data_IF_752164969966
#
_entry.id   IF_752164969966
#
_cell.length_a   1.000
_cell.length_b   1.000
_cell.length_c   1.000
_cell.angle_alpha   90.00
_cell.angle_beta   90.00
_cell.angle_gamma   90.00
#
_symmetry.space_group_name_H-M   'P 1'
#
loop_
_entity.id
_entity.type
_entity.pdbx_description
1 polymer ?
#
# COMPACT_ATOMS: atom_id res chain seq x y z
N UNK A 1 -11.33 -0.18 48.07
CA UNK A 1 -12.26 1.25 47.90
C UNK A 1 -12.77 0.19 45.83
N UNK A 2 -14.31 -0.14 46.62
CA UNK A 2 -14.74 -0.44 44.84
C UNK A 2 -15.24 0.60 44.36
N UNK A 3 -14.56 0.77 42.94
CA UNK A 3 -14.96 1.54 41.80
C UNK A 3 -16.39 1.54 41.16
N UNK A 4 -17.29 1.84 41.76
CA UNK A 4 -18.91 1.91 41.29
C UNK A 4 -18.68 1.77 39.84
N UNK A 5 -18.31 2.29 39.00
CA UNK A 5 -18.03 2.00 37.36
C UNK A 5 -18.06 0.59 36.61
N UNK A 6 -17.73 -0.47 37.37
CA UNK A 6 -17.52 -1.06 37.25
C UNK A 6 -19.09 -2.60 37.59
N UNK A 7 -19.82 -2.43 38.61
CA UNK A 7 -20.84 -2.51 39.31
C UNK A 7 -21.94 -2.41 38.23
N UNK A 8 -22.28 -1.99 37.21
CA UNK A 8 -23.63 -1.72 36.43
C UNK A 8 -23.31 -2.68 35.31
N UNK A 9 -24.36 -3.59 35.26
CA UNK A 9 -24.57 -5.01 34.38
C UNK A 9 -24.65 -4.59 32.82
N UNK A 10 -24.30 -3.62 32.57
CA UNK A 10 -23.63 -3.17 30.90
C UNK A 10 -22.21 -3.85 30.40
N UNK A 11 -22.16 -4.77 30.84
CA UNK A 11 -20.43 -5.36 30.25
C UNK A 11 -20.65 -4.49 28.72
N UNK A 12 -19.62 -4.03 28.38
CA UNK A 12 -19.01 -3.77 27.21
C UNK A 12 -19.59 -4.94 25.83
N UNK A 13 -20.18 -4.82 24.45
CA UNK A 13 -20.85 -5.43 24.13
C UNK A 13 -19.15 -6.34 23.22
N UNK A 14 -19.50 -7.60 23.35
CA UNK A 14 -17.88 -8.31 23.23
C UNK A 14 -18.08 -7.66 20.98
N UNK A 15 -16.70 -7.45 20.34
CA UNK A 15 -16.62 -6.93 19.26
C UNK A 15 -17.06 -8.21 18.36
N UNK A 16 -17.85 -7.74 17.67
CA UNK A 16 -17.33 -8.77 16.11
C UNK A 16 -16.64 -9.37 15.81
N UNK A 17 -16.64 -10.57 14.71
CA UNK A 17 -16.39 -11.20 14.25
C UNK A 17 -14.64 -10.28 13.94
N UNK A 18 -15.67 -9.17 12.86
CA UNK A 18 -14.87 -8.27 11.84
C UNK A 18 -13.76 -7.10 12.95
N UNK A 19 -14.65 -6.99 14.04
CA UNK A 19 -13.52 -5.90 14.73
C UNK A 19 -12.62 -6.69 15.34
N UNK A 20 -12.80 -8.06 15.75
CA UNK A 20 -11.58 -8.46 16.06
C UNK A 20 -10.48 -9.03 15.02
N UNK A 21 -10.69 -8.96 14.19
CA UNK A 21 -9.86 -9.44 13.00
C UNK A 21 -9.25 -8.06 12.71
N UNK A 22 -9.84 -6.20 13.01
CA UNK A 22 -9.35 -5.57 12.68
C UNK A 22 -8.15 -5.25 13.55
N UNK A 23 -8.95 -5.43 14.89
CA UNK A 23 -7.97 -5.08 16.20
C UNK A 23 -6.63 -6.17 16.05
N UNK A 24 -6.39 -7.12 15.82
CA UNK A 24 -5.51 -8.35 15.95
C UNK A 24 -4.80 -7.58 14.89
N UNK A 25 -4.97 -7.22 13.61
CA UNK A 25 -4.44 -7.06 12.30
C UNK A 25 -3.84 -5.74 12.77
N UNK A 26 -3.64 -4.73 13.42
CA UNK A 26 -3.80 -3.46 14.25
C UNK A 26 -1.98 -3.65 14.48
N UNK A 27 -2.43 -4.48 15.32
CA UNK A 27 -1.69 -4.96 16.70
C UNK A 27 -0.38 -5.96 16.25
N UNK A 28 -0.76 -6.27 14.97
CA UNK A 28 0.37 -7.58 14.60
C UNK A 28 0.93 -6.61 13.56
N UNK A 29 0.80 -5.44 13.14
CA UNK A 29 1.42 -4.90 12.37
C UNK A 29 2.02 -3.30 12.90
N UNK A 30 2.11 -3.56 14.33
CA UNK A 30 2.54 -2.73 15.63
C UNK A 30 3.91 -3.48 15.98
N UNK A 31 3.38 -4.75 16.16
CA UNK A 31 4.59 -5.40 16.55
C UNK A 31 5.74 -5.65 15.62
N UNK A 32 5.31 -5.85 14.26
CA UNK A 32 5.97 -6.19 13.51
C UNK A 32 7.14 -5.15 12.91
N UNK A 33 6.64 -3.45 12.91
CA UNK A 33 6.98 -2.44 12.84
C UNK A 33 8.26 -1.96 13.81
N UNK A 34 8.11 -2.55 15.16
CA UNK A 34 8.64 -2.63 16.43
C UNK A 34 10.06 -3.70 16.61
N UNK A 35 9.43 -4.58 15.40
CA UNK A 35 10.95 -5.77 15.27
C UNK A 35 10.16 -6.74 15.94
N UNK A 36 9.34 -6.57 16.92
CA UNK A 36 8.97 -7.85 17.66
C UNK A 36 8.50 -8.96 16.98
N UNK A 37 8.26 -10.31 17.31
CA UNK A 37 8.01 -11.34 17.01
C UNK A 37 6.39 -11.83 17.17
N UNK A 38 5.88 -12.25 16.47
CA UNK A 38 4.39 -12.49 16.56
C UNK A 38 4.23 -14.09 16.28
N UNK A 39 2.99 -14.86 16.70
CA UNK A 39 2.68 -16.27 15.94
C UNK A 39 1.39 -16.12 15.54
N UNK A 40 1.50 -17.06 14.43
CA UNK A 40 0.39 -16.97 13.44
C UNK A 40 -0.17 -18.59 14.08
N UNK A 41 -1.64 -18.23 14.83
CA UNK A 41 -2.28 -19.58 14.73
C UNK A 41 -3.12 -20.11 13.74
N UNK A 42 -2.97 -21.07 13.32
CA UNK A 42 -4.03 -21.49 12.14
C UNK A 42 -5.36 -22.27 12.85
N UNK A 43 -5.81 -22.22 11.61
CA UNK A 43 -7.74 -22.41 11.79
C UNK A 43 -7.49 -23.87 12.14
N UNK A 44 -6.67 -24.91 11.93
CA UNK A 44 -7.37 -25.99 12.22
C UNK A 44 -6.94 -26.44 13.56
N UNK A 45 -7.04 -27.52 14.25
CA UNK A 45 -6.82 -27.99 15.54
C UNK A 45 -5.74 -28.30 15.76
N UNK A 46 -5.19 -28.89 15.16
CA UNK A 46 -3.55 -29.64 15.09
C UNK A 46 -2.39 -28.58 14.07
N UNK A 47 -3.10 -27.65 13.83
CA UNK A 47 -2.00 -26.62 12.89
C UNK A 47 -1.05 -26.42 13.43
N UNK A 48 0.47 -26.67 13.33
CA UNK A 48 1.39 -25.94 13.79
C UNK A 48 1.81 -24.32 13.74
N UNK A 49 1.84 -23.88 15.16
CA UNK A 49 2.23 -22.00 15.28
C UNK A 49 3.38 -21.71 13.90
N UNK A 50 2.85 -20.72 13.52
CA UNK A 50 4.18 -19.74 13.13
C UNK A 50 4.43 -18.85 13.49
N UNK A 51 5.49 -19.26 14.43
CA UNK A 51 6.55 -18.26 14.94
C UNK A 51 7.03 -17.35 13.55
N UNK A 52 6.99 -15.70 13.49
CA UNK A 52 7.64 -14.72 12.40
C UNK A 52 8.38 -13.55 13.23
N UNK A 53 8.85 -12.83 12.10
CA UNK A 53 9.56 -11.49 12.15
C UNK A 53 10.16 -11.14 10.87
N UNK A 54 9.62 -9.71 11.30
CA UNK A 54 10.43 -9.45 9.60
C UNK A 54 12.06 -9.11 9.54
N UNK A 55 12.35 -9.11 8.64
CA UNK A 55 13.70 -9.32 8.04
C UNK A 55 14.79 -7.89 8.41
N UNK A 56 13.22 -6.90 8.00
CA UNK A 56 13.88 -5.23 7.73
C UNK A 56 14.05 -4.83 9.06
N UNK A 57 12.97 -5.54 10.35
CA UNK A 57 13.34 -4.81 11.73
C UNK A 57 13.66 -5.96 12.45
N UNK A 58 14.46 -6.70 12.03
CA UNK A 58 15.29 -7.38 13.15
C UNK A 58 16.45 -7.17 13.61
N UNK A 59 17.15 -7.37 14.68
CA UNK A 59 18.42 -7.44 15.14
C UNK A 59 18.83 -8.49 15.61
N UNK A 60 20.11 -8.55 15.77
CA UNK A 60 20.95 -9.40 16.53
C UNK A 60 20.77 -10.20 16.92
N UNK A 61 20.33 -9.30 18.31
CA UNK A 61 19.82 -10.05 19.80
C UNK A 61 18.29 -11.07 19.37
N UNK A 62 17.61 -10.86 18.64
CA UNK A 62 16.21 -11.28 18.20
C UNK A 62 16.54 -12.34 17.10
N UNK A 63 17.65 -12.23 16.10
CA UNK A 63 17.51 -13.69 15.56
C UNK A 63 18.51 -14.46 16.41
N UNK A 64 19.32 -14.15 17.45
CA UNK A 64 20.07 -15.48 18.42
C UNK A 64 19.06 -16.15 19.36
N UNK A 65 17.46 -15.31 19.78
CA UNK A 65 16.92 -15.68 20.44
C UNK A 65 16.04 -16.65 19.56
N UNK A 66 15.40 -15.92 18.35
CA UNK A 66 14.69 -17.16 17.51
C UNK A 66 15.57 -18.29 17.22
N UNK A 67 16.76 -17.99 16.29
CA UNK A 67 17.84 -19.36 16.39
C UNK A 67 17.62 -20.64 17.59
N UNK A 68 17.76 -19.96 18.65
CA UNK A 68 18.10 -20.55 20.19
C UNK A 68 16.45 -21.35 20.39
N UNK A 69 15.45 -20.92 20.14
CA UNK A 69 13.92 -21.17 20.08
C UNK A 69 14.00 -22.52 18.99
N UNK A 70 14.49 -22.79 17.67
CA UNK A 70 14.35 -23.10 16.79
C UNK A 70 15.18 -23.82 17.21
N UNK A 71 16.42 -24.46 17.94
CA UNK A 71 17.22 -25.34 18.41
C UNK A 71 16.74 -26.29 19.54
N UNK A 72 15.89 -25.53 20.04
CA UNK A 72 15.33 -25.70 21.37
C UNK A 72 13.70 -26.80 21.25
N UNK A 73 13.41 -26.65 20.16
CA UNK A 73 12.55 -27.47 19.69
C UNK A 73 12.73 -28.33 18.53
N UNK A 74 13.55 -28.33 18.06
CA UNK A 74 14.35 -29.44 17.32
C UNK A 74 13.76 -28.79 15.48
N UNK A 75 13.67 -27.66 15.29
CA UNK A 75 12.62 -27.30 14.15
C UNK A 75 13.51 -26.46 13.32
N UNK A 76 13.79 -26.37 11.82
CA UNK A 76 14.40 -25.77 11.24
C UNK A 76 13.66 -24.04 10.77
N UNK A 77 14.90 -23.14 10.91
CA UNK A 77 14.18 -21.60 10.52
C UNK A 77 14.10 -21.69 9.07
N UNK A 78 13.20 -20.86 8.69
CA UNK A 78 13.32 -20.99 7.37
C UNK A 78 12.70 -18.79 6.68
N UNK A 79 13.91 -18.76 5.79
CA UNK A 79 13.27 -17.19 5.33
C UNK A 79 12.25 -17.30 4.27
N UNK A 80 11.07 -16.78 4.44
CA UNK A 80 9.82 -16.60 3.56
C UNK A 80 9.81 -15.66 2.60
N UNK A 81 10.05 -16.04 1.61
CA UNK A 81 9.80 -14.21 0.66
C UNK A 81 8.64 -14.72 -0.23
N UNK A 82 8.51 -13.48 -1.20
CA UNK A 82 7.19 -13.89 -2.43
C UNK A 82 7.73 -13.99 -3.20
N UNK A 83 6.97 -14.66 -4.64
CA UNK A 83 7.14 -14.77 -5.69
C UNK A 83 8.09 -13.58 -6.22
N UNK A 84 7.86 -12.64 -6.37
CA UNK A 84 8.86 -11.63 -6.75
C UNK A 84 10.05 -11.28 -6.28
N UNK A 85 10.30 -11.41 -4.94
CA UNK A 85 11.87 -11.85 -4.55
C UNK A 85 12.47 -13.03 -4.87
N UNK A 86 12.09 -13.90 -5.17
CA UNK A 86 12.20 -15.11 -5.17
C UNK A 86 12.88 -15.00 -6.85
N UNK A 87 12.30 -14.54 -7.49
CA UNK A 87 12.80 -14.36 -9.26
C UNK A 87 13.48 -13.53 -9.48
N UNK A 88 13.63 -12.29 -8.76
CA UNK A 88 15.10 -11.33 -8.81
C UNK A 88 16.01 -12.12 -8.09
N UNK A 89 16.16 -12.97 -7.33
CA UNK A 89 17.06 -13.66 -6.59
C UNK A 89 17.25 -14.92 -8.23
N UNK A 90 16.93 -15.25 -8.74
CA UNK A 90 17.58 -16.21 -10.07
C UNK A 90 16.69 -16.78 -10.00
N UNK A 91 14.90 -17.47 -9.03
CA UNK A 91 14.20 -18.40 -8.61
C UNK A 91 13.44 -18.61 -10.17
N UNK A 92 13.61 -18.61 -11.36
CA UNK A 92 12.87 -17.59 -12.10
C UNK A 92 11.26 -18.44 -12.18
N UNK A 93 11.17 -20.24 -11.67
CA UNK A 93 10.09 -20.56 -11.80
C UNK A 93 8.98 -20.29 -10.76
N UNK A 94 9.16 -19.86 -9.79
CA UNK A 94 8.68 -18.96 -8.63
C UNK A 94 7.73 -18.30 -8.80
N UNK A 95 6.16 -18.82 -8.62
CA UNK A 95 5.04 -18.60 -9.08
C UNK A 95 4.17 -18.06 -7.85
N UNK A 96 4.44 -18.66 -6.70
CA UNK A 96 3.91 -18.44 -5.30
C UNK A 96 4.75 -17.79 -4.41
N UNK A 97 4.98 -17.33 -3.08
CA UNK A 97 5.45 -17.56 -2.02
C UNK A 97 6.03 -18.79 -1.24
N UNK A 98 7.44 -18.63 -0.93
CA UNK A 98 8.04 -20.13 -0.92
C UNK A 98 8.77 -19.37 0.91
N UNK A 99 8.76 -20.10 1.81
CA UNK A 99 9.75 -20.93 2.55
C UNK A 99 10.99 -21.15 2.06
N UNK A 100 12.00 -20.27 2.35
CA UNK A 100 13.56 -21.20 1.93
C UNK A 100 14.28 -21.60 3.03
N UNK A 101 14.88 -22.67 3.09
CA UNK A 101 16.55 -23.10 3.76
C UNK A 101 17.41 -22.11 3.56
N UNK A 102 18.47 -21.50 4.23
CA UNK A 102 19.17 -20.72 3.82
C UNK A 102 20.40 -21.28 4.59
N UNK A 103 21.10 -21.79 3.25
CA UNK A 103 23.12 -22.27 3.92
C UNK A 103 23.25 -21.43 4.89
N UNK A 104 23.81 -22.43 6.21
CA UNK A 104 24.66 -21.70 6.77
C UNK A 104 25.91 -21.45 6.70
N UNK A 105 26.53 -19.94 7.77
CA UNK A 105 25.51 -19.41 8.87
C UNK A 105 24.54 -18.47 8.42
N UNK A 106 23.31 -18.35 9.63
CA UNK A 106 22.63 -17.84 9.44
C UNK A 106 23.13 -16.28 10.75
N UNK A 107 23.20 -15.71 9.32
CA UNK A 107 23.72 -14.25 9.95
C UNK A 107 22.24 -13.19 9.92
N UNK A 108 22.61 -11.66 10.48
CA UNK A 108 21.62 -10.69 10.18
C UNK A 108 21.86 -10.06 8.65
N UNK A 109 22.96 -10.20 8.48
CA UNK A 109 23.68 -9.43 6.95
C UNK A 109 22.97 -10.16 6.46
N UNK A 110 23.19 -11.61 6.11
CA UNK A 110 22.83 -12.06 5.04
C UNK A 110 21.49 -12.11 5.06
N UNK A 111 20.58 -12.13 5.32
CA UNK A 111 19.48 -12.42 5.78
C UNK A 111 18.82 -10.59 5.19
N UNK A 112 19.27 -9.97 5.78
CA UNK A 112 19.37 -8.13 5.07
C UNK A 112 19.58 -7.84 3.68
N UNK A 113 20.48 -8.71 3.15
CA UNK A 113 20.96 -9.11 1.34
C UNK A 113 19.74 -9.66 0.93
N UNK A 114 19.46 -11.00 1.40
CA UNK A 114 18.69 -11.64 0.58
C UNK A 114 17.05 -11.50 0.86
N UNK A 115 16.53 -10.64 1.78
CA UNK A 115 15.28 -9.45 2.05
C UNK A 115 15.56 -8.38 0.92
N UNK A 116 16.56 -7.84 0.23
CA UNK A 116 16.52 -6.52 0.35
C UNK A 116 17.07 -5.27 0.96
N UNK A 117 16.64 -5.50 2.36
CA UNK A 117 16.99 -4.70 2.83
C UNK A 117 17.92 -3.82 2.70
N UNK A 118 19.03 -4.07 3.13
CA UNK A 118 20.65 -3.61 2.94
C UNK A 118 21.23 -3.79 1.26
N UNK A 119 21.41 -2.94 0.85
CA UNK A 119 22.39 -2.89 -0.46
C UNK A 119 23.50 -4.05 -0.42
N UNK A 120 23.28 -4.20 -1.68
CA UNK A 120 24.31 -5.21 -2.13
C UNK A 120 23.81 -6.56 -3.15
N UNK A 121 24.49 -7.51 -3.74
CA UNK A 121 24.57 -8.22 -4.73
C UNK A 121 24.18 -9.53 -3.74
N UNK A 122 22.72 -10.32 -3.61
CA UNK A 122 22.27 -11.01 -2.87
C UNK A 122 22.33 -12.46 -4.07
N UNK A 123 23.16 -13.36 -3.26
CA UNK A 123 23.86 -14.51 -3.80
C UNK A 123 22.14 -15.64 -3.18
N UNK A 124 21.66 -16.08 -4.97
CA UNK A 124 20.44 -16.87 -4.20
C UNK A 124 20.62 -18.33 -4.46
N UNK A 125 21.69 -18.42 -4.41
CA UNK A 125 22.17 -19.95 -4.48
C UNK A 125 22.22 -20.21 -2.88
N UNK A 126 22.30 -19.12 -1.96
CA UNK A 126 22.25 -19.53 -0.43
C UNK A 126 20.85 -19.85 0.00
N UNK A 127 19.69 -19.92 -1.12
CA UNK A 127 18.50 -20.49 -1.43
C UNK A 127 18.46 -21.72 -1.37
N UNK A 128 17.84 -23.10 -0.39
CA UNK A 128 17.77 -23.95 -0.78
C UNK A 128 16.66 -24.88 -0.17
N UNK A 129 16.33 -26.14 -0.30
CA UNK A 129 14.99 -26.77 0.14
C UNK A 129 13.51 -25.46 0.14
N UNK A 130 13.09 -25.39 -1.25
CA UNK A 130 11.68 -24.46 -0.95
C UNK A 130 10.52 -25.37 -1.18
N UNK A 131 9.90 -24.60 0.43
CA UNK A 131 8.16 -25.16 1.07
C UNK A 131 7.76 -24.04 0.29
N UNK A 132 6.21 -24.54 -0.19
CA UNK A 132 5.24 -23.71 -0.37
C UNK A 132 4.90 -23.31 0.79
N UNK A 133 4.38 -22.00 0.68
CA UNK A 133 3.85 -21.01 1.36
C UNK A 133 2.25 -21.54 1.35
N UNK A 134 1.98 -21.88 2.67
CA UNK A 134 0.30 -22.61 3.04
C UNK A 134 0.21 -20.71 3.83
N UNK A 135 -1.26 -21.04 4.24
CA UNK A 135 -2.48 -19.98 4.34
C UNK A 135 -1.75 -18.86 5.62
N UNK A 136 -1.02 -18.98 6.74
CA UNK A 136 -0.41 -18.96 7.95
C UNK A 136 0.62 -17.95 7.17
N UNK A 137 1.84 -18.64 6.66
CA UNK A 137 2.53 -18.00 5.47
C UNK A 137 2.27 -17.22 4.85
N UNK A 138 1.00 -16.81 3.78
CA UNK A 138 0.44 -16.39 2.74
C UNK A 138 -0.31 -14.60 3.62
N UNK A 139 -0.52 -15.14 5.09
CA UNK A 139 -1.33 -14.25 6.23
C UNK A 139 -0.08 -13.01 6.75
N UNK A 140 1.00 -13.96 7.02
CA UNK A 140 2.57 -13.46 7.72
C UNK A 140 3.09 -12.26 6.20
N UNK A 141 3.09 -12.36 4.95
CA UNK A 141 3.37 -11.71 4.21
C UNK A 141 2.34 -10.89 3.92
N UNK A 142 0.86 -10.90 4.40
CA UNK A 142 0.23 -9.31 4.11
C UNK A 142 0.26 -9.06 5.19
N UNK A 143 0.50 -9.33 6.18
CA UNK A 143 0.69 -8.63 7.61
C UNK A 143 1.94 -7.87 7.25
N UNK A 144 3.32 -8.06 6.78
CA UNK A 144 4.39 -7.12 6.31
C UNK A 144 3.86 -6.39 5.70
N UNK A 145 3.68 -6.49 4.48
CA UNK A 145 3.17 -5.77 3.55
C UNK A 145 2.28 -4.73 4.25
N UNK A 146 0.99 -4.68 4.67
CA UNK A 146 -0.10 -3.92 5.34
C UNK A 146 1.00 -2.79 6.09
N UNK A 147 2.13 -3.46 6.92
CA UNK A 147 3.05 -3.06 7.62
C UNK A 147 3.89 -1.80 7.00
N UNK A 148 4.01 -2.27 6.06
CA UNK A 148 4.69 -1.07 4.86
C UNK A 148 6.27 -1.66 5.00
N UNK A 149 6.25 -2.89 5.49
CA UNK A 149 7.44 -3.30 5.46
C UNK A 149 7.94 -4.65 4.23
N UNK A 150 9.45 -4.31 4.23
CA UNK A 150 9.68 -5.79 3.06
C UNK A 150 9.29 -7.23 3.47
N UNK A 151 8.28 -7.64 2.56
CA UNK A 151 7.68 -9.00 2.66
C UNK A 151 8.55 -10.51 2.66
N UNK A 152 9.62 -10.18 3.87
CA UNK A 152 10.79 -11.34 3.57
C UNK A 152 10.80 -11.37 5.20
N UNK A 153 10.31 -12.58 5.91
CA UNK A 153 10.17 -12.82 7.04
C UNK A 153 10.96 -14.05 7.16
N UNK A 154 11.70 -14.16 9.01
CA UNK A 154 12.43 -15.36 9.48
C UNK A 154 10.92 -16.09 9.92
N UNK A 155 10.89 -17.50 9.88
CA UNK A 155 9.72 -18.41 9.74
C UNK A 155 10.29 -19.54 10.86
N UNK A 156 9.30 -19.77 11.62
CA UNK A 156 9.31 -20.81 12.89
C UNK A 156 8.06 -22.06 13.05
N UNK A 157 8.18 -23.17 11.90
CA UNK A 157 7.27 -23.95 12.70
C UNK A 157 7.11 -24.79 14.12
N UNK A 158 6.43 -24.36 14.92
CA UNK A 158 6.28 -24.64 16.15
C UNK A 158 5.16 -25.46 17.00
N UNK A 159 5.29 -26.47 17.40
CA UNK A 159 4.22 -27.39 18.20
C UNK A 159 3.30 -26.50 18.98
N UNK A 160 2.24 -27.03 19.11
CA UNK A 160 1.44 -26.21 19.73
C UNK A 160 1.24 -26.15 21.25
N UNK A 161 1.88 -27.24 21.48
CA UNK A 161 2.02 -26.85 23.30
C UNK A 161 3.26 -25.37 24.15
N UNK A 162 3.62 -24.91 22.26
CA UNK A 162 4.42 -23.82 22.71
C UNK A 162 3.62 -22.94 23.39
N UNK A 163 2.79 -22.66 22.84
CA UNK A 163 1.58 -21.14 22.64
C UNK A 163 1.78 -20.65 24.07
N UNK A 164 1.67 -21.32 25.06
CA UNK A 164 1.56 -20.65 26.04
C UNK A 164 2.46 -20.25 26.31
N UNK A 165 3.72 -20.42 26.21
CA UNK A 165 5.10 -20.11 27.01
C UNK A 165 5.72 -18.85 26.23
N UNK A 166 4.70 -18.69 24.33
CA UNK A 166 5.00 -17.46 23.67
C UNK A 166 4.26 -16.91 24.09
N UNK A 167 3.40 -17.26 24.79
CA UNK A 167 2.14 -16.07 25.62
C UNK A 167 2.45 -15.69 26.70
N UNK A 168 3.02 -15.98 27.33
CA UNK A 168 3.53 -15.94 28.90
C UNK A 168 5.45 -14.89 28.77
N UNK A 169 6.22 -14.73 27.47
CA UNK A 169 7.41 -14.20 26.22
C UNK A 169 6.56 -12.75 25.96
N UNK A 170 5.28 -12.27 26.36
CA UNK A 170 4.45 -11.79 25.37
C UNK A 170 4.90 -11.41 24.17
N UNK A 171 4.72 -12.76 23.52
CA UNK A 171 4.53 -12.60 22.14
C UNK A 171 3.54 -12.65 21.46
N UNK A 172 2.83 -12.10 20.76
CA UNK A 172 1.17 -11.74 20.22
C UNK A 172 0.65 -12.78 19.31
N UNK A 173 -0.72 -13.53 19.95
CA UNK A 173 -0.76 -14.50 19.16
C UNK A 173 -1.90 -14.23 18.07
N UNK A 174 -2.01 -14.40 16.86
CA UNK A 174 -2.39 -13.87 15.72
C UNK A 174 -3.39 -14.74 14.97
N UNK A 175 -4.80 -14.72 15.05
CA UNK A 175 -5.85 -15.92 14.68
C UNK A 175 -6.05 -15.98 13.46
N UNK A 176 -5.89 -16.97 12.15
CA UNK A 176 -6.04 -17.13 11.12
C UNK A 176 -7.85 -16.99 11.05
N UNK A 177 -8.38 -17.88 12.19
CA UNK A 177 -9.98 -18.05 12.20
C UNK A 177 -10.52 -16.84 12.65
N UNK A 178 -10.08 -15.54 12.95
CA UNK A 178 -10.78 -14.36 13.01
C UNK A 178 -10.64 -14.05 11.84
N UNK A 179 -9.44 -13.68 11.21
CA UNK A 179 -9.09 -13.03 9.99
C UNK A 179 -10.19 -13.42 8.65
N UNK A 180 -10.26 -15.50 8.75
CA UNK A 180 -11.52 -15.35 7.83
C UNK A 180 -12.44 -15.26 8.09
N UNK A 181 -13.04 -15.08 9.17
CA UNK A 181 -14.46 -14.75 9.60
C UNK A 181 -15.02 -13.27 8.93
N UNK A 182 -14.00 -12.31 8.53
CA UNK A 182 -14.03 -10.81 8.34
C UNK A 182 -14.27 -11.37 6.62
N UNK A 183 -15.14 -10.44 6.14
CA UNK A 183 -15.77 -10.80 4.65
C UNK A 183 -14.64 -10.24 3.91
N UNK A 184 -14.70 -11.60 2.99
CA UNK A 184 -13.46 -11.08 1.61
C UNK A 184 -13.86 -9.72 0.62
N UNK A 185 -15.01 -9.25 0.61
CA UNK A 185 -15.43 -8.20 -0.06
C UNK A 185 -16.05 -7.46 0.46
N UNK A 186 -15.52 -6.45 1.42
CA UNK A 186 -16.18 -5.41 2.07
C UNK A 186 -14.88 -4.10 2.01
N UNK A 187 -15.77 -2.95 1.72
CA UNK A 187 -15.14 -2.14 1.30
C UNK A 187 -14.20 -1.16 2.58
N UNK A 188 -13.62 -0.87 2.74
CA UNK A 188 -12.70 -0.16 4.06
C UNK A 188 -14.08 0.80 4.53
N UNK A 189 -13.82 0.56 5.97
CA UNK A 189 -15.45 1.16 6.92
C UNK A 189 -14.02 2.63 6.98
N UNK A 190 -14.79 3.60 6.84
CA UNK A 190 -14.46 5.22 6.79
C UNK A 190 -14.88 5.56 7.98
N UNK A 191 -14.32 6.70 8.58
CA UNK A 191 -15.00 7.51 9.45
C UNK A 191 -14.55 9.19 9.14
N UNK A 192 -16.08 9.70 8.76
CA UNK A 192 -15.56 11.13 8.49
C UNK A 192 -15.25 11.50 9.99
N UNK A 193 -14.36 12.13 9.79
CA UNK A 193 -13.70 12.72 11.27
C UNK A 193 -13.58 13.79 11.56
N UNK A 194 -13.58 15.01 10.69
CA UNK A 194 -13.86 16.74 10.41
C UNK A 194 -13.82 17.12 8.88
N UNK A 195 -14.45 18.30 9.10
CA UNK A 195 -14.15 19.37 7.47
C UNK A 195 -14.46 20.62 8.04
N UNK A 196 -13.54 20.89 7.02
CA UNK A 196 -13.25 22.70 7.25
C UNK A 196 -13.58 23.58 5.73
N UNK A 197 -13.86 24.33 5.46
CA UNK A 197 -13.43 25.23 4.57
C UNK A 197 -12.03 25.70 4.76
N UNK A 198 -11.27 25.56 3.35
CA UNK A 198 -9.95 25.77 3.53
C UNK A 198 -9.50 26.57 1.97
N UNK A 199 -9.83 27.79 2.12
CA UNK A 199 -9.53 28.58 0.73
C UNK A 199 -7.98 28.16 0.33
N UNK A 200 -7.70 27.94 -0.98
CA UNK A 200 -6.25 27.72 -1.76
C UNK A 200 -6.51 28.51 -2.76
N UNK A 201 -5.05 28.90 -2.89
CA UNK A 201 -4.52 29.51 -4.09
C UNK A 201 -5.23 30.32 -5.30
N UNK A 202 -5.94 28.71 -6.20
CA UNK A 202 -6.31 28.46 -7.12
C UNK A 202 -8.01 28.70 -6.52
N UNK A 203 -8.06 28.54 -5.70
CA UNK A 203 -9.99 28.24 -5.62
C UNK A 203 -9.82 28.48 -3.86
N UNK A 204 -10.93 30.08 -3.49
CA UNK A 204 -11.52 29.84 -2.55
C UNK A 204 -12.70 28.89 -1.52
N UNK A 205 -13.32 28.54 -2.45
CA UNK A 205 -14.41 27.91 -2.44
C UNK A 205 -13.89 26.64 -1.98
N UNK A 206 -13.02 26.19 -1.17
CA UNK A 206 -12.55 24.62 -1.10
C UNK A 206 -13.09 24.65 0.29
N UNK A 207 -13.43 23.07 0.24
CA UNK A 207 -13.91 21.98 1.55
C UNK A 207 -12.63 21.30 1.99
N UNK A 208 -12.54 20.88 2.85
CA UNK A 208 -11.70 19.56 3.29
C UNK A 208 -11.93 18.34 4.59
N UNK A 209 -12.25 17.34 3.62
CA UNK A 209 -12.83 16.39 4.59
C UNK A 209 -11.74 15.56 4.44
N UNK A 210 -11.63 14.98 6.19
CA UNK A 210 -10.79 14.07 6.70
C UNK A 210 -11.90 12.90 6.87
N UNK A 211 -11.02 11.49 6.17
CA UNK A 211 -11.54 10.27 6.58
C UNK A 211 -10.93 9.43 6.99
N UNK A 212 -11.08 9.05 8.42
CA UNK A 212 -9.95 7.96 8.45
C UNK A 212 -10.09 6.42 8.69
N UNK A 213 -9.46 5.44 8.38
CA UNK A 213 -9.81 3.88 8.58
C UNK A 213 -10.17 3.53 9.60
N UNK A 214 -11.17 2.94 9.80
CA UNK A 214 -11.44 2.61 11.22
C UNK A 214 -10.98 1.08 11.78
N UNK A 215 -10.75 0.13 10.74
CA UNK A 215 -9.72 -0.93 10.94
C UNK A 215 -8.26 -0.41 10.75
N UNK A 216 -7.92 0.79 10.93
CA UNK A 216 -6.59 1.08 10.96
C UNK A 216 -6.32 2.56 11.50
N UNK A 217 -5.20 3.52 11.47
CA UNK A 217 -4.90 4.67 11.54
C UNK A 217 -4.60 5.64 10.36
N UNK A 218 -4.74 5.04 9.71
CA UNK A 218 -4.40 5.86 8.20
C UNK A 218 -5.34 6.69 7.58
N UNK A 219 -5.38 8.38 7.25
CA UNK A 219 -6.23 9.07 7.10
C UNK A 219 -6.13 9.85 5.93
N UNK A 220 -6.92 9.86 5.10
CA UNK A 220 -7.33 10.27 3.72
C UNK A 220 -8.32 11.31 3.33
N UNK A 221 -8.09 12.22 2.49
CA UNK A 221 -8.52 13.53 2.30
C UNK A 221 -9.21 13.59 0.89
N UNK A 222 -10.71 14.03 1.18
CA UNK A 222 -11.41 14.67 -0.02
C UNK A 222 -11.30 15.96 0.26
N UNK A 223 -10.35 16.95 -1.02
CA UNK A 223 -10.96 18.02 -1.10
C UNK A 223 -12.30 18.20 -1.96
N UNK A 224 -13.02 19.07 -1.28
CA UNK A 224 -13.78 19.33 -2.26
C UNK A 224 -13.38 20.84 -3.01
N UNK A 225 -13.66 21.47 -4.24
CA UNK A 225 -13.24 22.52 -5.10
C UNK A 225 -14.23 22.64 -6.12
N UNK A 226 -14.70 23.73 -5.35
CA UNK A 226 -16.44 24.60 -5.52
C UNK A 226 -17.58 23.60 -5.76
N UNK A 227 -18.69 24.21 -6.14
CA UNK A 227 -19.43 23.60 -6.29
C UNK A 227 -20.34 22.42 -7.35
N UNK A 228 -20.33 20.65 -7.19
CA UNK A 228 -20.32 20.21 -9.10
C UNK A 228 -21.39 20.24 -9.07
N UNK A 229 -21.44 20.39 -10.58
CA UNK A 229 -23.02 20.51 -11.16
C UNK A 229 -23.89 19.16 -10.68
N UNK A 230 -25.19 19.37 -9.60
CA UNK A 230 -25.83 18.01 -9.70
C UNK A 230 -26.43 17.04 -10.64
N UNK A 231 -26.88 17.56 -11.68
CA UNK A 231 -27.05 17.50 -12.87
C UNK A 231 -25.88 16.34 -14.13
N UNK A 232 -24.78 16.81 -13.60
CA UNK A 232 -23.69 16.17 -14.27
C UNK A 232 -22.75 15.14 -13.31
N UNK A 233 -22.20 14.06 -14.07
CA UNK A 233 -21.17 13.66 -13.71
C UNK A 233 -20.24 14.26 -12.69
N UNK A 234 -19.57 13.47 -11.66
CA UNK A 234 -18.89 14.78 -10.30
C UNK A 234 -17.33 14.25 -11.34
N UNK A 235 -16.84 15.58 -11.58
CA UNK A 235 -15.58 15.21 -12.05
C UNK A 235 -14.47 15.03 -11.23
N UNK A 236 -13.97 14.20 -10.74
CA UNK A 236 -13.10 13.15 -9.58
C UNK A 236 -11.55 13.00 -10.29
N UNK A 237 -10.93 12.95 -9.52
CA UNK A 237 -9.07 13.08 -9.10
C UNK A 237 -8.80 12.12 -8.51
N UNK A 238 -8.61 10.72 -8.17
CA UNK A 238 -8.09 9.96 -7.23
C UNK A 238 -6.34 10.10 -7.71
N UNK A 239 -5.89 10.74 -6.12
CA UNK A 239 -4.51 11.10 -6.13
C UNK A 239 -3.59 10.27 -4.72
N UNK A 240 -3.15 9.40 -5.03
CA UNK A 240 -2.03 8.96 -4.42
C UNK A 240 -0.56 9.67 -3.84
N UNK A 241 -0.63 9.76 -2.24
CA UNK A 241 0.32 10.72 -1.80
C UNK A 241 1.99 9.84 -2.50
N UNK A 242 2.66 11.36 -3.00
CA UNK A 242 3.92 11.40 -3.19
C UNK A 242 4.54 12.32 -2.38
N UNK A 243 4.71 12.22 -1.38
CA UNK A 243 5.52 13.12 -0.72
C UNK A 243 6.87 13.98 -1.81
N UNK A 244 7.27 13.60 -2.59
CA UNK A 244 8.63 13.64 -2.92
C UNK A 244 8.16 14.87 -4.23
N UNK A 245 7.04 14.37 -5.24
CA UNK A 245 6.25 14.47 -6.07
C UNK A 245 5.71 15.86 -5.78
N UNK A 246 4.75 15.44 -4.78
CA UNK A 246 3.39 16.34 -4.15
C UNK A 246 4.08 17.95 -3.33
N UNK A 247 4.92 17.62 -2.68
CA UNK A 247 5.51 18.64 -1.75
C UNK A 247 6.82 19.07 -2.29
N UNK A 248 7.40 18.19 -2.57
CA UNK A 248 9.06 19.22 -3.10
C UNK A 248 9.45 19.15 -4.45
N UNK A 249 8.32 18.82 -5.39
CA UNK A 249 8.23 18.81 -6.60
C UNK A 249 9.48 17.72 -7.84
N UNK A 250 9.80 16.93 -7.36
CA UNK A 250 10.77 15.80 -7.53
C UNK A 250 10.31 15.77 -9.03
N UNK A 251 11.38 15.76 -10.40
CA UNK A 251 11.65 15.63 -11.35
C UNK A 251 11.81 13.96 -12.08
N UNK A 252 11.74 13.25 -10.75
CA UNK A 252 11.75 11.57 -11.29
C UNK A 252 10.25 11.18 -11.50
N UNK A 253 9.35 11.79 -11.14
CA UNK A 253 7.76 11.50 -11.48
C UNK A 253 6.87 12.65 -12.13
N UNK A 254 5.47 12.30 -12.84
CA UNK A 254 4.35 13.29 -12.39
C UNK A 254 3.66 13.52 -11.58
N UNK A 255 4.28 13.14 -10.18
CA UNK A 255 2.98 13.31 -9.45
C UNK A 255 2.55 14.83 -8.99
N UNK A 256 3.53 15.68 -9.04
CA UNK A 256 3.23 17.08 -8.12
C UNK A 256 2.79 17.49 -9.78
N UNK A 257 2.63 17.99 -10.58
CA UNK A 257 2.35 18.24 -12.07
C UNK A 257 1.21 17.83 -12.17
N UNK A 258 0.50 16.22 -12.02
CA UNK A 258 -0.72 15.55 -12.60
C UNK A 258 -1.37 16.41 -10.78
N UNK A 259 -0.96 16.91 -9.80
CA UNK A 259 -1.47 17.19 -8.45
C UNK A 259 -2.34 18.56 -9.46
N UNK A 260 -1.24 19.75 -9.43
CA UNK A 260 -1.54 21.23 -9.62
C UNK A 260 -2.69 20.82 -10.75
N UNK A 261 -2.23 20.18 -11.90
CA UNK A 261 -3.14 20.37 -13.15
C UNK A 261 -4.49 20.00 -12.51
N UNK A 262 -4.47 18.79 -11.94
CA UNK A 262 -5.64 18.54 -11.39
C UNK A 262 -6.76 19.13 -10.29
N UNK A 263 -6.03 20.10 -9.72
CA UNK A 263 -6.44 20.86 -8.46
C UNK A 263 -7.02 22.48 -10.00
N UNK A 264 -5.90 22.76 -10.60
CA UNK A 264 -6.26 23.75 -11.66
C UNK A 264 -7.69 23.76 -12.37
N UNK A 265 -7.84 22.37 -12.71
CA UNK A 265 -8.78 22.13 -13.70
C UNK A 265 -10.46 21.74 -12.85
N UNK A 266 -9.85 21.18 -11.54
CA UNK A 266 -11.54 21.46 -10.47
C UNK A 266 -11.75 22.58 -10.86
N UNK A 267 -11.01 23.67 -10.51
CA UNK A 267 -10.93 24.99 -9.71
C UNK A 267 -11.67 25.85 -10.86
N UNK A 268 -11.72 25.46 -12.24
CA UNK A 268 -12.96 25.60 -13.34
C UNK A 268 -14.34 25.17 -13.51
N UNK A 269 -13.88 23.98 -13.00
CA UNK A 269 -15.43 22.93 -13.56
C UNK A 269 -16.21 22.84 -12.28
N UNK A 270 -15.39 22.84 -10.83
CA UNK A 270 -15.87 22.31 -9.65
C UNK A 270 -15.68 20.71 -9.70
N UNK A 271 -15.66 20.45 -8.51
CA UNK A 271 -15.36 18.50 -8.21
C UNK A 271 -14.97 18.30 -7.24
N UNK A 272 -13.84 17.15 -6.99
CA UNK A 272 -13.25 16.55 -5.87
C UNK A 272 -12.22 15.93 -6.50
N UNK A 273 -11.19 15.86 -5.02
CA UNK A 273 -9.43 15.44 -5.63
C UNK A 273 -9.53 14.60 -4.28
N UNK A 274 -9.81 12.81 -3.97
CA UNK A 274 -9.10 12.29 -3.20
C UNK A 274 -7.65 12.27 -3.06
N UNK A 275 -7.55 12.28 -1.93
CA UNK A 275 -5.61 12.36 -1.92
C UNK A 275 -5.51 10.95 -0.99
N UNK A 276 -4.98 10.21 -1.37
CA UNK A 276 -4.83 8.62 -1.08
C UNK A 276 -3.53 8.64 -0.24
N UNK A 277 -3.58 8.14 1.28
CA UNK A 277 -2.71 8.05 1.65
C UNK A 277 -1.95 6.91 1.45
N UNK A 278 -1.43 6.35 -0.01
CA UNK A 278 -0.52 5.29 -0.31
C UNK A 278 0.72 5.59 -1.35
N UNK A 279 1.47 6.22 -0.45
CA UNK A 279 2.67 6.48 -0.80
C UNK A 279 3.51 5.44 -1.29
N UNK A 280 4.23 5.76 -2.74
CA UNK A 280 5.36 4.68 -3.18
C UNK A 280 4.03 3.45 -4.06
N UNK A 281 3.00 3.91 -4.31
CA UNK A 281 1.76 2.43 -4.65
C UNK A 281 1.42 1.91 -3.90
N UNK A 282 1.50 2.25 -2.55
CA UNK A 282 1.24 1.40 -1.20
C UNK A 282 2.13 1.23 -0.43
N UNK A 283 3.45 1.04 -1.19
CA UNK A 283 4.46 0.54 -0.31
C UNK A 283 5.23 0.90 1.05
N UNK A 284 5.25 2.20 0.72
CA UNK A 284 5.73 3.51 2.22
C UNK A 284 6.63 3.96 1.10
N UNK A 285 6.96 5.35 1.61
CA UNK A 285 8.29 6.49 1.53
C UNK A 285 9.15 5.12 1.53
N UNK A 286 9.92 4.56 2.66
CA UNK A 286 11.06 3.78 2.93
C UNK A 286 11.52 2.56 1.58
N UNK A 287 10.14 1.70 1.42
CA UNK A 287 10.60 1.61 0.07
C UNK A 287 10.54 1.98 -1.00
N UNK A 288 9.75 3.20 -1.38
CA UNK A 288 9.96 3.86 -2.73
C UNK A 288 11.62 4.55 -2.24
N UNK A 289 12.02 4.89 -1.46
CA UNK A 289 13.25 5.58 -1.57
C UNK A 289 14.49 3.80 -1.77
N UNK A 290 14.34 3.17 -1.61
CA UNK A 290 14.78 1.42 -1.76
C UNK A 290 14.84 1.39 -3.38
N UNK A 291 13.22 1.58 -3.79
CA UNK A 291 12.98 1.65 -5.30
C UNK A 291 14.14 2.09 -6.30
N UNK A 292 14.20 3.65 -5.87
CA UNK A 292 15.25 4.51 -6.77
C UNK A 292 16.62 4.40 -6.62
N UNK A 293 16.97 3.72 -5.21
CA UNK A 293 18.79 3.39 -5.57
C UNK A 293 18.47 2.30 -6.05
N UNK A 294 17.69 1.02 -6.46
CA UNK A 294 17.41 -0.02 -7.11
C UNK A 294 17.38 0.44 -9.02
N UNK A 295 16.65 2.13 -9.02
CA UNK A 295 16.18 2.61 -10.22
C UNK A 295 17.76 3.00 -10.81
N UNK A 296 18.66 3.77 -9.79
CA UNK A 296 19.83 4.65 -10.14
C UNK A 296 20.82 3.13 -10.70
N UNK A 297 20.94 2.17 -9.87
CA UNK A 297 21.70 0.72 -10.43
C UNK A 297 21.05 -0.19 -11.69
N UNK A 298 20.02 0.64 -12.46
CA UNK A 298 19.51 0.22 -13.95
C UNK A 298 18.46 -0.37 -13.69
N UNK A 299 17.78 -0.99 -12.43
CA UNK A 299 16.37 -1.40 -12.83
C UNK A 299 15.10 -0.86 -13.33
N UNK A 300 13.83 -1.20 -13.80
CA UNK A 300 13.17 -0.27 -14.18
C UNK A 300 12.19 -0.28 -12.78
N UNK A 301 10.98 0.71 -12.32
CA UNK A 301 10.54 0.85 -11.81
C UNK A 301 9.44 -0.10 -10.89
N UNK A 302 8.83 -0.90 -12.49
CA UNK A 302 8.41 -2.24 -11.74
C UNK A 302 9.52 -3.56 -11.35
N UNK A 303 10.35 -3.60 -12.06
CA UNK A 303 11.49 -4.55 -11.76
C UNK A 303 12.18 -4.05 -10.17
N UNK A 304 12.15 -2.98 -9.63
CA UNK A 304 12.65 -2.61 -8.52
C UNK A 304 11.54 -3.05 -7.51
N UNK A 305 10.27 -2.56 -7.56
CA UNK A 305 9.24 -2.93 -6.80
C UNK A 305 9.53 -4.36 -6.55
N UNK A 306 9.42 -5.33 -7.20
CA UNK A 306 9.23 -6.56 -7.54
C UNK A 306 11.12 -6.87 -7.31
N UNK A 307 11.90 -6.69 -7.21
CA UNK A 307 12.98 -6.80 -6.33
C UNK A 307 13.20 -6.81 -4.56
N UNK A 308 12.38 -5.77 -4.25
CA UNK A 308 11.62 -5.43 -2.83
C UNK A 308 10.64 -6.89 -2.51
N UNK A 309 10.04 -7.51 -3.32
CA UNK A 309 9.77 -8.55 -2.99
C UNK A 309 8.02 -7.95 -3.48
N UNK A 310 7.59 -7.06 -3.80
CA UNK A 310 6.13 -6.28 -3.79
C UNK A 310 5.89 -6.50 -5.12
N UNK A 311 4.60 -6.34 -5.24
CA UNK A 311 3.99 -6.41 -6.74
C UNK A 311 4.25 -4.99 -7.08
N UNK A 312 3.51 -4.80 -8.77
CA UNK A 312 4.04 -3.27 -9.33
C UNK A 312 3.13 -2.52 -8.92
N UNK A 313 1.63 -2.67 -7.99
CA UNK A 313 0.73 -1.70 -7.18
C UNK A 313 0.37 -2.85 -6.21
N UNK A 314 0.39 -2.20 -5.37
CA UNK A 314 -0.33 -2.74 -4.18
C UNK A 314 -1.49 -1.89 -3.16
N UNK A 315 -1.86 -0.59 -4.37
CA UNK A 315 -2.82 0.06 -3.66
C UNK A 315 -3.92 -0.79 -3.56
N UNK A 316 -4.95 -0.23 -2.66
CA UNK A 316 -6.55 -0.90 -2.66
C UNK A 316 -7.39 0.89 -3.17
N UNK A 317 -8.14 0.36 -4.30
CA UNK A 317 -8.86 1.85 -4.39
C UNK A 317 -10.45 1.83 -3.96
N UNK A 318 -10.47 0.68 -3.43
CA UNK A 318 -11.43 0.59 -2.74
C UNK A 318 -11.79 1.20 -2.01
N UNK A 319 -10.72 2.39 -0.74
CA UNK A 319 -10.84 3.34 0.05
C UNK A 319 -11.52 4.35 -0.96
N UNK A 320 -11.35 4.50 -2.03
CA UNK A 320 -11.89 5.67 -3.00
C UNK A 320 -13.49 5.85 -3.21
N UNK A 321 -13.59 3.93 -3.51
CA UNK A 321 -15.46 4.23 -3.02
C UNK A 321 -16.01 3.90 -2.17
N UNK A 322 -15.22 3.83 -0.86
CA UNK A 322 -15.88 4.21 0.30
C UNK A 322 -16.11 5.99 0.48
N UNK A 323 -15.45 6.52 0.23
CA UNK A 323 -15.05 8.03 0.41
C UNK A 323 -16.23 8.78 -0.56
N UNK A 324 -16.22 8.35 -1.88
CA UNK A 324 -17.37 8.67 -2.73
C UNK A 324 -18.39 8.77 -2.10
N UNK A 325 -18.67 7.06 -1.49
CA UNK A 325 -20.31 7.07 -0.77
C UNK A 325 -20.48 7.98 0.19
N UNK A 326 -19.44 7.75 0.94
CA UNK A 326 -19.65 8.52 2.16
C UNK A 326 -19.95 10.22 1.57
N UNK A 327 -19.46 10.70 0.60
CA UNK A 327 -19.76 11.93 -0.16
C UNK A 327 -20.92 12.24 -0.94
N UNK A 328 -21.86 10.82 -1.04
CA UNK A 328 -23.14 10.88 -1.93
C UNK A 328 -22.57 11.05 -2.87
N UNK A 329 -21.79 10.61 -3.59
CA UNK A 329 -21.61 10.76 -4.86
C UNK A 329 -20.97 9.18 -5.74
N UNK A 330 -21.89 9.08 -6.68
CA UNK A 330 -22.63 7.87 -7.46
C UNK A 330 -22.22 7.74 -9.12
N UNK A 331 -21.99 8.99 -9.44
CA UNK A 331 -21.43 8.81 -10.93
C UNK A 331 -20.65 10.29 -10.83
N UNK A 332 -19.08 9.98 -11.55
CA UNK A 332 -18.16 10.31 -12.35
C UNK A 332 -17.77 10.38 -13.17
N UNK A 333 -16.89 11.63 -13.66
CA UNK A 333 -15.81 11.98 -14.79
C UNK A 333 -14.38 11.83 -14.01
N UNK A 334 -13.63 10.58 -14.51
CA UNK A 334 -12.67 10.26 -13.83
C UNK A 334 -11.13 10.73 -14.28
N UNK A 335 -10.82 12.02 -14.11
CA UNK A 335 -8.98 11.90 -14.19
C UNK A 335 -8.13 11.35 -14.22
N UNK A 336 -8.45 10.50 -15.18
CA UNK A 336 -7.19 9.20 -14.77
C UNK A 336 -6.80 9.22 -16.28
N UNK A 337 -4.82 8.29 -16.26
CA UNK A 337 -4.53 7.06 -17.07
C UNK A 337 -4.61 6.07 -17.01
N UNK A 338 -4.97 5.62 -16.03
CA UNK A 338 -4.62 4.43 -15.11
C UNK A 338 -6.41 3.65 -15.15
N UNK A 339 -6.37 2.89 -16.16
CA UNK A 339 -7.40 1.56 -16.06
C UNK A 339 -7.47 1.06 -14.84
N UNK A 340 -6.74 0.42 -14.43
CA UNK A 340 -6.57 0.11 -12.89
C UNK A 340 -8.14 0.36 -11.97
N UNK A 341 -7.45 1.90 -12.19
CA UNK A 341 -8.80 3.15 -11.30
C UNK A 341 -10.26 3.06 -11.36
N UNK A 342 -10.25 2.64 -13.15
CA UNK A 342 -11.51 2.98 -13.62
C UNK A 342 -12.43 1.55 -12.92
N UNK A 343 -11.66 0.39 -13.61
CA UNK A 343 -11.97 -0.82 -12.85
C UNK A 343 -12.21 -1.12 -11.63
N UNK A 344 -11.61 -0.56 -10.66
CA UNK A 344 -11.77 -0.51 -9.26
C UNK A 344 -13.01 0.07 -8.89
N UNK A 345 -13.79 1.53 -9.37
CA UNK A 345 -14.34 2.07 -8.98
C UNK A 345 -15.63 1.30 -9.22
N UNK A 346 -15.72 1.17 -10.56
CA UNK A 346 -16.81 -0.05 -11.17
C UNK A 346 -17.37 -0.90 -10.55
N UNK A 347 -16.07 -1.90 -10.53
CA UNK A 347 -15.98 -3.16 -9.04
C UNK A 347 -17.08 -3.10 -8.45
N UNK A 348 -16.97 -1.50 -7.39
CA UNK A 348 -17.21 -0.61 -6.12
C UNK A 348 -18.67 -0.21 -6.42
N UNK A 349 -19.12 -0.10 -7.37
CA UNK A 349 -20.85 0.44 -7.61
C UNK A 349 -20.62 2.17 -8.18
N UNK A 350 -19.61 2.25 -7.93
CA UNK A 350 -19.17 3.69 -8.62
C UNK A 350 -19.31 4.05 -10.34
N UNK A 351 -20.83 4.57 -10.76
CA UNK A 351 -20.41 4.92 -12.20
C UNK A 351 -19.82 6.10 -12.84
N UNK A 352 -18.99 5.27 -13.41
CA UNK A 352 -17.59 5.95 -14.22
C UNK A 352 -17.96 6.20 -15.57
N UNK A 353 -18.80 8.00 -16.23
CA UNK A 353 -19.70 8.11 -16.90
C UNK A 353 -18.82 8.51 -18.24
N UNK A 354 -17.27 9.04 -17.55
CA UNK A 354 -16.65 9.75 -18.97
C UNK A 354 -15.04 9.28 -18.51
N UNK A 355 -13.96 9.65 -18.67
CA UNK A 355 -12.56 9.48 -18.35
C UNK A 355 -11.76 10.78 -19.34
N UNK A 356 -11.16 11.84 -17.80
CA UNK A 356 -10.38 12.82 -18.43
C UNK A 356 -8.49 12.62 -18.70
N UNK A 357 -8.35 12.54 -19.66
CA UNK A 357 -6.74 12.25 -19.02
C UNK A 357 -6.23 13.18 -18.70
N UNK A 358 -5.05 12.86 -18.02
CA UNK A 358 -4.20 14.13 -16.95
C UNK A 358 -2.71 13.74 -17.14
N UNK A 359 -2.15 14.67 -18.39
CA UNK A 359 -0.93 14.65 -18.91
C UNK A 359 -0.14 15.70 -18.52
N UNK A 360 1.08 15.08 -18.09
CA UNK A 360 2.21 15.88 -17.31
C UNK A 360 3.36 16.08 -18.30
N UNK A 361 3.96 17.21 -18.21
CA UNK A 361 5.30 17.23 -19.26
C UNK A 361 6.07 16.28 -18.94
N UNK A 362 6.72 15.73 -19.73
CA UNK A 362 8.00 14.97 -20.20
C UNK A 362 9.38 15.65 -19.90
N UNK A 363 10.09 15.04 -18.89
CA UNK A 363 11.71 15.51 -18.46
C UNK A 363 12.64 14.42 -19.08
N UNK A 364 13.90 14.77 -18.69
CA UNK A 364 14.80 14.07 -18.69
C UNK A 364 15.23 13.21 -17.70
N UNK A 365 14.68 13.62 -16.88
CA UNK A 365 14.76 12.75 -15.51
C UNK A 365 13.08 11.55 -15.27
N UNK A 366 11.98 12.29 -15.56
CA UNK A 366 11.20 11.46 -15.64
C UNK A 366 10.56 10.61 -17.69
N UNK A 367 11.27 10.49 -18.18
CA UNK A 367 11.16 10.07 -19.08
C UNK A 367 10.98 8.89 -19.41
N UNK A 368 12.11 7.86 -18.37
CA UNK A 368 12.24 6.42 -18.03
C UNK A 368 11.06 6.05 -17.20
N UNK A 369 10.41 7.08 -16.64
CA UNK A 369 9.63 6.06 -15.37
C UNK A 369 8.53 6.59 -16.11
N UNK A 370 7.77 7.59 -17.33
CA UNK A 370 6.76 7.73 -18.22
C UNK A 370 6.66 6.23 -18.75
N UNK A 371 7.67 6.06 -19.72
CA UNK A 371 7.53 5.25 -20.80
C UNK A 371 7.27 3.67 -20.16
N UNK A 372 7.77 3.21 -18.81
CA UNK A 372 7.20 2.18 -17.87
C UNK A 372 5.85 2.25 -17.62
N UNK A 373 5.74 3.56 -17.25
CA UNK A 373 4.05 3.30 -16.84
C UNK A 373 2.90 3.17 -18.02
N UNK A 374 3.49 3.52 -19.45
CA UNK A 374 2.58 2.86 -20.77
C UNK A 374 3.21 1.80 -20.70
N UNK A 375 4.42 1.38 -21.19
CA UNK A 375 4.44 -0.06 -21.73
C UNK A 375 4.33 -1.39 -20.63
N UNK A 376 4.75 -1.22 -19.32
CA UNK A 376 4.30 -2.07 -18.53
C UNK A 376 3.52 -1.84 -17.14
N UNK A 377 2.66 -1.01 -17.45
CA UNK A 377 1.82 -0.46 -16.10
C UNK A 377 0.58 -0.20 -17.41
N UNK A 378 0.19 -0.26 -18.48
CA UNK A 378 -1.20 -0.26 -18.84
C UNK A 378 -1.49 0.99 -18.84
N UNK A 379 -0.79 2.21 -18.56
CA UNK A 379 -1.30 3.41 -18.76
C UNK A 379 -1.39 3.90 -20.49
N UNK A 380 -2.82 4.77 -19.95
CA UNK A 380 -3.56 5.00 -21.60
C UNK A 380 -2.71 6.64 -22.14
N UNK A 381 -1.87 6.31 -23.03
CA UNK A 381 -2.02 7.55 -23.66
C UNK A 381 -3.33 8.68 -24.51
N UNK A 382 -2.99 9.34 -24.83
CA UNK A 382 -3.61 10.33 -25.94
C UNK A 382 -3.96 9.95 -27.07
N UNK A 383 -2.80 9.41 -27.99
CA UNK A 383 -2.64 8.98 -28.72
C UNK A 383 -3.22 7.68 -29.16
N UNK A 384 -3.45 7.09 -27.97
CA UNK A 384 -4.61 5.76 -28.26
C UNK A 384 -5.60 5.76 -28.00
N UNK A 385 -6.07 7.15 -27.98
CA UNK A 385 -8.21 7.54 -28.23
C UNK A 385 -8.62 7.76 -29.51
N UNK A 386 -8.05 6.79 -30.52
CA UNK A 386 -8.88 6.94 -32.06
C UNK A 386 -10.19 6.04 -31.45
N UNK A 387 -10.56 5.35 -30.22
CA UNK A 387 -11.91 4.85 -30.13
C UNK A 387 -12.92 6.15 -29.14
N UNK A 388 -13.95 6.35 -29.79
CA UNK A 388 -14.93 6.92 -29.57
C UNK A 388 -15.07 7.64 -28.21
N UNK A 389 -14.87 9.29 -28.76
CA UNK A 389 -15.86 10.38 -28.20
C UNK A 389 -17.63 10.10 -28.02
N UNK A 390 -18.14 10.41 -26.89
CA UNK A 390 -19.57 10.29 -27.16
C UNK A 390 -19.71 12.08 -28.04
N UNK A 391 -20.72 11.94 -28.62
CA UNK A 391 -21.31 13.41 -29.40
C UNK A 391 -21.43 13.92 -28.67
N UNK A 392 -20.54 15.16 -28.30
CA UNK A 392 -20.70 16.40 -27.42
C UNK A 392 -19.12 17.06 -27.64
N UNK A 393 -18.45 17.56 -27.70
CA UNK A 393 -16.82 17.87 -27.52
C UNK A 393 -16.28 17.62 -27.06
N UNK A 394 -15.71 17.29 -25.56
CA UNK A 394 -14.76 17.64 -24.68
C UNK A 394 -13.42 17.92 -25.25
N UNK A 395 -13.06 19.10 -25.35
CA UNK A 395 -11.60 19.46 -25.99
C UNK A 395 -10.63 18.49 -24.71
N UNK A 396 -9.69 18.17 -25.66
CA UNK A 396 -8.23 17.96 -25.17
C UNK A 396 -7.54 18.78 -24.21
N UNK A 397 -7.27 18.68 -22.89
CA UNK A 397 -6.66 19.71 -22.29
C UNK A 397 -5.37 19.67 -22.45
N UNK A 398 -4.87 19.96 -23.48
CA UNK A 398 -3.57 20.61 -23.73
C UNK A 398 -3.11 21.68 -23.54
N UNK A 399 -2.86 22.02 -21.83
CA UNK A 399 -2.59 23.23 -21.24
C UNK A 399 -0.28 23.58 -22.02
N UNK A 400 -0.62 24.21 -23.19
CA UNK A 400 0.71 24.82 -23.27
C UNK A 400 0.97 26.21 -22.23
N UNK A 401 2.09 25.76 -21.72
CA UNK A 401 2.37 27.17 -21.17
C UNK A 401 3.08 28.36 -21.87
N UNK A 402 2.22 29.45 -22.26
CA UNK A 402 2.69 30.66 -22.67
C UNK A 402 4.13 31.16 -22.07
N UNK A 403 5.22 31.13 -22.24
CA UNK A 403 6.39 31.82 -21.72
C UNK A 403 5.87 33.39 -21.49
N UNK A 404 5.41 33.77 -20.49
CA UNK A 404 5.47 35.36 -20.57
C UNK A 404 6.66 35.65 -20.05
N UNK A 405 7.34 35.85 -20.88
CA UNK A 405 8.52 36.85 -21.00
C UNK A 405 8.20 38.29 -20.43
N UNK A 406 8.30 38.82 -19.12
CA UNK A 406 7.88 40.10 -18.86
C UNK A 406 8.97 40.64 -18.72
N UNK A 407 9.13 42.29 -18.98
CA UNK A 407 10.33 42.81 -19.24
C UNK A 407 10.91 43.26 -18.04
N UNK A 408 12.39 43.33 -17.92
CA UNK A 408 13.07 43.45 -17.09
C UNK A 408 12.76 45.05 -16.73
N UNK A 409 12.77 45.45 -15.60
CA UNK A 409 12.98 46.63 -14.44
C UNK A 409 14.42 46.26 -13.59
N UNK A 410 15.44 47.28 -14.36
CA UNK A 410 16.52 47.73 -13.68
C UNK A 410 15.83 48.63 -12.42
N UNK A 411 16.41 48.18 -11.30
CA UNK A 411 17.07 49.04 -10.50
C UNK A 411 17.30 48.35 -9.11
#
# INVERSE_FOLDING_TARGET
MNHPVLQSSSALPAPSARERAAIQSDRAQTELRHGRPLVIVGSAPDAALLLVSTVETLTAERLGWLLAAAAANGVEPRLLLTAERLRALGCMQASTARAMRVATPWTLERLQQLAAVSPGAADGSLLEDPQAAGASMEAAIGLAKRARLIPALLTLELPGAVLPALQAARVLAWYEADAAAAPAVDLPRLLRVSDAQVPIAVHEDCQLVLFREIDGDVEHVAILVGTPRPDQPVPVRLHSSCLTGDLLGSLRCDCGDQLRRAIDHLAEVGGVLLYLSQEGRGTGLANKLRAYRLQDGGLDTIEADRHLGFRGDERDFGIAVAMLRALGIERITLLTNNPSKITALRRGGIEVAGRLPLIAPVNRHNSRYLRTKRERAGHLHPDDEQVKSPPGGADLLVFTRGILSGPGSAL
#
